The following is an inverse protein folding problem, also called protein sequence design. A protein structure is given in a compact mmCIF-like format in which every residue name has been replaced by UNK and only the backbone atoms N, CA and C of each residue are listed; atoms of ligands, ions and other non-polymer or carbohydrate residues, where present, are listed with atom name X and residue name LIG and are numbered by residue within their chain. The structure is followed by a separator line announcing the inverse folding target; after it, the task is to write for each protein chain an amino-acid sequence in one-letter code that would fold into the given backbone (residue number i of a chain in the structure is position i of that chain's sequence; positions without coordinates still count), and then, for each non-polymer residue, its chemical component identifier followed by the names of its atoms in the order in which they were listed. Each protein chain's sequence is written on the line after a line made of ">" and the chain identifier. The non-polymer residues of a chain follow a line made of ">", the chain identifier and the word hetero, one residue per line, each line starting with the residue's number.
data_IF_609408432619
#
_entry.id   IF_609408432619
#
_cell.length_a   1.000
_cell.length_b   1.000
_cell.length_c   1.000
_cell.angle_alpha   90.00
_cell.angle_beta   90.00
_cell.angle_gamma   90.00
#
_symmetry.space_group_name_H-M   'P 1'
#
loop_
_entity.id
_entity.type
_entity.pdbx_description
1 polymer ?
#
# COMPACT_ATOMS: atom_id res chain seq x y z
N UNK A 1 -48.33 -48.00 1.54
CA UNK A 1 -48.39 -46.45 1.47
C UNK A 1 -47.11 -46.61 2.12
N UNK A 2 -45.61 -45.88 1.46
CA UNK A 2 -44.85 -45.64 1.40
C UNK A 2 -44.48 -44.17 1.50
N UNK A 3 -43.90 -44.05 2.94
CA UNK A 3 -43.82 -42.01 2.75
C UNK A 3 -42.32 -41.88 2.38
N UNK A 4 -42.75 -40.56 1.68
CA UNK A 4 -41.10 -40.05 1.54
C UNK A 4 -40.15 -39.73 2.61
N UNK A 5 -38.54 -40.19 2.36
CA UNK A 5 -37.67 -40.20 3.38
C UNK A 5 -36.93 -38.41 3.44
N UNK A 6 -37.25 -37.83 4.45
CA UNK A 6 -36.89 -36.18 4.52
C UNK A 6 -35.53 -36.03 4.04
N UNK A 7 -34.73 -36.81 4.68
CA UNK A 7 -33.43 -36.45 5.36
C UNK A 7 -32.50 -35.94 3.85
N UNK A 8 -32.62 -36.72 2.53
CA UNK A 8 -31.94 -35.39 1.74
C UNK A 8 -31.93 -34.34 1.32
N UNK A 9 -33.62 -33.80 1.71
CA UNK A 9 -33.64 -32.52 1.17
C UNK A 9 -33.11 -31.50 2.45
N UNK A 10 -33.10 -31.94 3.24
CA UNK A 10 -32.36 -30.73 4.95
C UNK A 10 -30.89 -30.86 4.51
N UNK A 11 -30.10 -31.69 4.23
CA UNK A 11 -28.56 -32.16 3.56
C UNK A 11 -28.43 -31.66 2.94
N UNK A 12 -29.11 -31.16 1.59
CA UNK A 12 -28.89 -30.49 0.70
C UNK A 12 -29.00 -29.19 1.16
N UNK A 13 -30.14 -28.24 1.85
CA UNK A 13 -30.21 -26.81 2.01
C UNK A 13 -29.16 -26.28 2.87
N UNK A 14 -28.47 -27.21 3.79
CA UNK A 14 -27.98 -26.80 4.63
C UNK A 14 -26.29 -27.08 3.76
N UNK A 15 -26.06 -27.75 2.69
CA UNK A 15 -24.79 -27.67 2.22
C UNK A 15 -24.55 -26.10 1.65
N UNK A 16 -25.79 -25.99 0.96
CA UNK A 16 -26.44 -24.37 0.20
C UNK A 16 -25.83 -23.56 0.86
N UNK A 17 -26.65 -23.37 1.94
CA UNK A 17 -26.55 -22.21 2.79
C UNK A 17 -24.71 -21.72 3.58
N UNK A 18 -24.17 -23.24 3.53
CA UNK A 18 -22.78 -23.18 3.81
C UNK A 18 -21.71 -22.29 2.99
N UNK A 19 -22.20 -22.82 1.64
CA UNK A 19 -21.76 -22.10 0.30
C UNK A 19 -21.73 -20.91 0.32
N UNK A 20 -23.20 -19.88 0.70
CA UNK A 20 -23.37 -19.01 0.30
C UNK A 20 -22.46 -18.36 1.24
N UNK A 21 -22.42 -18.11 2.52
CA UNK A 21 -21.93 -17.66 3.82
C UNK A 21 -20.22 -17.56 3.14
N UNK A 22 -19.66 -18.61 2.23
CA UNK A 22 -18.04 -18.90 2.45
C UNK A 22 -17.64 -17.45 1.55
N UNK A 23 -18.77 -16.71 0.73
CA UNK A 23 -18.14 -15.74 -0.66
C UNK A 23 -18.08 -14.08 -0.21
N UNK A 24 -18.17 -13.80 1.63
CA UNK A 24 -17.83 -12.50 1.64
C UNK A 24 -16.75 -11.73 2.23
N UNK A 25 -15.62 -12.61 2.10
CA UNK A 25 -14.20 -12.28 2.12
C UNK A 25 -13.29 -11.86 0.78
N UNK A 26 -13.47 -11.06 -0.11
CA UNK A 26 -12.40 -10.79 -0.30
C UNK A 26 -13.11 -8.33 -1.18
N UNK A 27 -13.33 -8.19 -0.57
CA UNK A 27 -13.49 -6.35 -1.00
C UNK A 27 -12.20 -6.40 -0.17
N UNK A 28 -11.29 -6.91 -0.47
CA UNK A 28 -9.40 -5.75 0.03
C UNK A 28 -8.74 -5.66 -0.89
N UNK A 29 -7.96 -4.52 -1.21
CA UNK A 29 -7.06 -4.11 -2.04
C UNK A 29 -6.10 -5.34 -1.94
N UNK A 30 -6.06 -5.70 -3.64
CA UNK A 30 -5.73 -7.25 -3.99
C UNK A 30 -3.91 -6.90 -4.18
N UNK A 31 -3.15 -5.76 -3.61
CA UNK A 31 -1.91 -5.34 -3.62
C UNK A 31 -0.98 -5.66 -2.48
N UNK A 32 0.07 -5.76 -2.77
CA UNK A 32 1.12 -6.14 -1.23
C UNK A 32 1.67 -4.98 -1.47
N UNK A 33 2.45 -4.12 -0.06
CA UNK A 33 3.11 -3.57 -0.05
C UNK A 33 4.59 -3.96 0.86
N UNK A 34 5.41 -4.14 0.44
CA UNK A 34 6.97 -4.43 0.76
C UNK A 34 7.99 -3.38 1.36
N UNK A 35 7.77 -3.30 2.77
CA UNK A 35 8.26 -2.18 3.27
C UNK A 35 10.02 -2.48 3.09
N UNK A 36 11.00 -1.76 2.68
CA UNK A 36 12.34 -1.26 2.29
C UNK A 36 13.05 -0.94 3.08
N UNK A 37 12.61 0.62 3.61
CA UNK A 37 13.35 1.32 4.51
C UNK A 37 12.30 2.57 5.38
N UNK A 38 12.70 2.89 6.26
CA UNK A 38 12.17 3.88 7.83
C UNK A 38 12.79 4.83 7.98
N UNK A 39 12.40 6.08 7.89
CA UNK A 39 13.27 6.98 8.44
C UNK A 39 11.99 7.83 9.50
N UNK A 40 12.55 7.92 10.56
CA UNK A 40 11.92 8.73 11.79
C UNK A 40 12.02 10.35 11.37
N UNK A 41 11.00 11.22 11.60
CA UNK A 41 11.66 12.33 11.44
C UNK A 41 12.61 12.98 12.90
N UNK A 42 12.99 13.65 12.88
CA UNK A 42 13.58 14.65 14.28
C UNK A 42 13.20 14.78 15.14
N UNK A 43 11.29 15.18 15.13
CA UNK A 43 11.04 15.26 16.39
C UNK A 43 10.00 14.23 16.45
N UNK A 44 10.37 13.03 15.97
CA UNK A 44 9.78 12.01 16.33
C UNK A 44 8.06 11.58 16.02
N UNK A 45 7.87 12.51 15.25
CA UNK A 45 6.30 13.01 15.22
C UNK A 45 5.55 12.18 14.12
N UNK A 46 6.42 11.72 12.67
CA UNK A 46 6.33 11.23 11.61
C UNK A 46 7.30 9.89 11.38
N UNK A 47 6.99 9.31 10.54
CA UNK A 47 7.94 8.67 9.74
C UNK A 47 7.62 8.47 8.43
N UNK A 48 9.24 8.48 7.63
CA UNK A 48 8.49 7.89 5.85
C UNK A 48 9.18 6.87 5.86
N UNK A 49 8.20 6.23 4.88
CA UNK A 49 8.44 4.75 5.13
C UNK A 49 8.63 4.41 2.90
N UNK A 50 9.78 4.21 2.89
CA UNK A 50 9.78 3.83 1.35
C UNK A 50 9.65 1.96 1.43
N UNK A 51 8.73 1.74 0.34
CA UNK A 51 7.92 0.45 -0.36
C UNK A 51 8.08 0.04 -1.27
N UNK A 52 7.73 -1.05 -1.61
CA UNK A 52 7.65 -1.30 -2.99
C UNK A 52 6.24 -2.02 -3.05
N UNK A 53 4.98 -2.17 -4.25
CA UNK A 53 3.81 -2.36 -3.92
C UNK A 53 3.75 -3.32 -5.51
N UNK A 54 2.96 -4.19 -5.66
CA UNK A 54 2.98 -5.17 -6.16
C UNK A 54 1.46 -5.60 -6.38
N UNK A 55 0.73 -5.20 -7.20
CA UNK A 55 -0.86 -5.61 -7.77
C UNK A 55 -1.05 -7.04 -8.06
N UNK A 56 -0.29 -8.03 -7.97
CA UNK A 56 -0.03 -9.20 -8.94
C UNK A 56 1.27 -9.29 -9.87
N UNK A 57 1.24 -10.67 -10.45
CA UNK A 57 2.23 -11.09 -11.39
C UNK A 57 2.56 -10.58 -12.67
N UNK A 58 1.51 -9.89 -12.96
CA UNK A 58 1.39 -9.11 -14.69
C UNK A 58 1.92 -7.78 -14.36
N UNK A 59 1.51 -6.76 -13.30
CA UNK A 59 1.73 -5.58 -12.74
C UNK A 59 2.71 -5.11 -12.40
N UNK A 60 4.03 -5.99 -12.63
CA UNK A 60 5.47 -5.37 -11.60
C UNK A 60 5.12 -4.80 -10.27
N UNK A 61 6.46 -4.05 -9.54
CA UNK A 61 6.66 -3.81 -8.63
C UNK A 61 7.02 -2.39 -8.69
N UNK A 62 6.21 -1.28 -8.16
CA UNK A 62 5.99 0.01 -8.31
C UNK A 62 6.78 0.36 -6.89
N UNK A 63 8.37 1.40 -7.13
CA UNK A 63 8.70 2.11 -5.67
C UNK A 63 7.52 3.11 -5.10
N UNK A 64 7.50 3.46 -4.04
CA UNK A 64 6.34 4.16 -3.36
C UNK A 64 7.14 4.78 -2.09
N UNK A 65 6.56 6.36 -1.45
CA UNK A 65 7.30 6.76 -0.54
C UNK A 65 5.93 7.13 0.51
N UNK A 66 5.36 6.44 1.36
CA UNK A 66 3.95 7.43 2.25
C UNK A 66 4.87 7.86 3.63
N UNK A 67 4.31 8.99 3.70
CA UNK A 67 4.37 9.45 5.34
C UNK A 67 3.47 9.13 6.34
N UNK A 68 3.50 8.44 7.36
CA UNK A 68 2.69 7.93 8.49
C UNK A 68 2.82 8.66 9.62
N UNK A 69 2.15 7.99 10.58
CA UNK A 69 2.46 8.06 11.74
C UNK A 69 3.51 6.90 12.65
N UNK A 70 4.26 7.63 13.47
CA UNK A 70 5.19 6.90 14.15
C UNK A 70 4.64 4.88 14.56
N UNK A 71 5.54 4.47 14.11
CA UNK A 71 5.14 2.51 14.09
C UNK A 71 3.61 2.15 13.16
N UNK A 72 3.01 3.27 12.41
CA UNK A 72 2.50 2.65 11.80
C UNK A 72 2.80 1.67 9.86
N UNK A 73 1.60 1.32 9.19
CA UNK A 73 2.20 0.44 8.21
C UNK A 73 2.13 1.26 7.06
N UNK A 74 2.50 1.55 5.62
CA UNK A 74 2.09 2.18 4.89
C UNK A 74 1.00 0.86 3.91
N UNK A 75 -0.01 1.97 3.49
CA UNK A 75 -1.34 1.02 3.69
C UNK A 75 -1.58 1.75 2.05
N UNK A 76 -2.08 1.14 1.15
CA UNK A 76 -2.22 1.64 -0.37
C UNK A 76 -1.19 2.02 -1.00
N UNK A 77 -1.25 2.76 -2.09
CA UNK A 77 -0.76 3.72 -2.56
C UNK A 77 -0.36 5.13 -1.71
N UNK A 78 1.28 5.24 -2.36
CA UNK A 78 2.24 6.13 -1.11
C UNK A 78 1.59 7.44 -1.79
N UNK A 79 1.16 8.11 0.04
CA UNK A 79 0.96 9.78 -0.61
C UNK A 79 2.13 10.94 -0.39
N UNK A 80 3.26 10.16 -0.69
CA UNK A 80 4.48 10.96 -1.23
C UNK A 80 5.08 10.89 -2.48
N UNK A 81 5.17 9.70 -2.86
CA UNK A 81 5.85 9.42 -4.05
C UNK A 81 5.57 8.24 -4.79
N UNK A 82 4.80 8.14 -5.91
CA UNK A 82 4.25 6.74 -6.41
C UNK A 82 5.35 6.49 -8.04
N UNK A 83 6.12 5.63 -8.09
CA UNK A 83 6.95 5.19 -9.52
C UNK A 83 6.16 4.40 -10.09
N UNK A 84 5.96 4.55 -11.50
CA UNK A 84 5.49 3.32 -12.43
C UNK A 84 5.96 2.08 -12.36
N UNK A 85 7.39 2.25 -12.26
CA UNK A 85 8.06 1.25 -11.34
C UNK A 85 9.04 0.73 -10.26
N UNK A 86 9.98 -0.11 -10.58
CA UNK A 86 10.73 -0.70 -9.56
C UNK A 86 11.74 0.29 -9.83
N UNK A 87 12.21 1.48 -9.27
CA UNK A 87 12.93 2.56 -9.49
C UNK A 87 14.16 2.48 -8.29
N UNK A 88 15.36 3.39 -7.72
CA UNK A 88 15.93 3.60 -6.59
C UNK A 88 15.61 5.09 -6.10
N UNK A 89 14.59 4.60 -4.66
CA UNK A 89 14.06 5.79 -4.31
C UNK A 89 14.56 5.74 -2.68
N UNK A 90 15.14 7.15 -2.10
CA UNK A 90 15.31 7.34 -0.70
C UNK A 90 15.04 9.00 -0.27
N UNK A 91 14.93 8.75 0.75
CA UNK A 91 14.61 9.42 1.85
C UNK A 91 15.42 9.53 2.65
N UNK A 92 15.14 11.16 3.38
CA UNK A 92 15.62 11.65 4.58
C UNK A 92 15.52 13.21 5.05
N UNK A 93 15.36 13.36 6.41
CA UNK A 93 15.30 14.64 7.19
C UNK A 93 15.64 15.75 6.39
N UNK A 94 15.56 16.89 6.52
CA UNK A 94 15.82 18.09 6.80
C UNK A 94 14.91 18.83 8.14
N UNK A 95 15.47 18.79 9.24
CA UNK A 95 14.71 18.96 10.25
C UNK A 95 13.80 18.18 10.64
N UNK A 96 12.47 18.48 11.29
CA UNK A 96 11.47 18.15 11.93
C UNK A 96 10.24 18.57 10.57
N UNK A 97 9.97 19.06 9.73
CA UNK A 97 8.86 19.43 9.06
C UNK A 97 9.57 19.30 7.61
N UNK A 98 10.90 18.92 7.01
CA UNK A 98 11.05 19.26 5.81
C UNK A 98 11.63 17.86 4.93
N UNK A 99 11.03 16.91 4.31
CA UNK A 99 11.36 15.40 4.02
C UNK A 99 11.97 15.51 2.22
N UNK A 100 12.93 15.19 2.10
CA UNK A 100 13.60 15.35 0.92
C UNK A 100 13.18 13.55 0.33
N UNK A 101 12.70 13.88 -0.89
CA UNK A 101 12.79 12.50 -1.97
C UNK A 101 14.02 12.57 -2.71
N UNK A 102 14.75 11.44 -2.94
CA UNK A 102 15.73 11.71 -3.79
C UNK A 102 15.29 10.31 -5.00
N UNK A 103 15.29 10.51 -6.11
CA UNK A 103 14.93 9.06 -6.80
C UNK A 103 15.39 9.19 -7.80
N UNK A 104 15.35 8.36 -9.36
CA UNK A 104 15.87 8.21 -10.23
C UNK A 104 14.94 7.73 -11.57
N UNK A 105 14.92 8.20 -12.79
CA UNK A 105 13.95 7.57 -13.73
C UNK A 105 12.55 8.15 -13.22
N UNK A 106 11.45 8.40 -14.68
CA UNK A 106 10.41 8.94 -14.21
C UNK A 106 9.11 7.95 -13.32
N UNK A 107 9.08 9.02 -12.19
CA UNK A 107 7.60 8.42 -11.20
C UNK A 107 6.81 9.85 -10.67
N UNK A 108 5.80 9.36 -10.84
CA UNK A 108 4.87 10.50 -10.29
C UNK A 108 5.13 11.06 -9.19
N UNK A 109 5.78 12.36 -9.44
CA UNK A 109 5.72 13.01 -7.81
C UNK A 109 4.46 13.34 -7.48
N UNK A 110 4.13 13.39 -6.04
CA UNK A 110 3.01 13.25 -5.65
C UNK A 110 2.74 14.74 -5.71
N UNK A 111 1.69 15.35 -6.60
CA UNK A 111 1.45 16.90 -7.05
C UNK A 111 1.48 17.74 -6.19
N UNK A 112 1.41 16.82 -4.76
CA UNK A 112 1.27 17.91 -3.41
C UNK A 112 3.01 18.39 -2.86
N UNK A 113 3.27 19.50 -2.93
CA UNK A 113 4.11 19.87 -2.19
C UNK A 113 4.42 20.16 -0.44
N UNK A 114 3.21 19.78 0.03
CA UNK A 114 3.31 19.42 1.50
C UNK A 114 2.30 18.62 1.69
N UNK A 115 2.55 17.82 2.94
CA UNK A 115 1.41 16.83 3.65
C UNK A 115 1.37 17.24 4.96
N UNK A 116 0.23 17.86 5.82
CA UNK A 116 0.03 18.26 6.82
C UNK A 116 1.21 19.59 7.07
N UNK A 117 2.09 19.49 7.98
CA UNK A 117 3.02 19.92 8.59
C UNK A 117 4.44 19.89 7.92
N UNK A 118 4.65 18.82 6.91
CA UNK A 118 5.85 18.04 6.17
C UNK A 118 5.66 18.56 4.82
N UNK A 119 6.54 19.08 4.40
CA UNK A 119 7.14 19.51 3.00
C UNK A 119 7.86 18.69 2.91
N UNK A 120 7.60 18.69 1.40
CA UNK A 120 8.18 18.11 0.41
C UNK A 120 8.96 18.33 -0.93
N UNK A 121 10.64 17.76 -0.69
CA UNK A 121 10.88 18.63 -1.87
C UNK A 121 11.31 17.15 -2.72
N UNK A 122 11.66 17.05 -4.07
CA UNK A 122 12.33 16.52 -4.53
C UNK A 122 13.26 16.59 -5.46
N UNK A 123 14.28 15.63 -5.51
CA UNK A 123 15.47 15.70 -6.08
C UNK A 123 15.89 14.57 -7.03
N UNK A 124 15.62 15.02 -8.62
CA UNK A 124 15.46 13.94 -9.21
C UNK A 124 17.22 13.55 -9.36
N UNK A 125 17.37 12.66 -9.67
CA UNK A 125 18.72 12.25 -9.95
C UNK A 125 19.22 12.12 -11.70
N UNK A 126 18.21 12.03 -12.62
CA UNK A 126 18.57 11.91 -13.47
C UNK A 126 19.30 13.04 -14.45
N UNK A 127 19.99 13.07 -14.93
CA UNK A 127 21.00 14.51 -15.37
C UNK A 127 20.29 14.44 -17.05
N UNK A 128 20.05 15.83 -16.84
CA UNK A 128 18.85 16.19 -18.51
C UNK A 128 20.37 15.77 -19.92
#
# INVERSE_FOLDING_TARGET
>A
MPAPRPALASLLTALLTALLVGHAAACGDPCTNTERARVRSPDGRREAVVFGRACGAKTGVSAQVALVAPGERAVGVGNVFAAERDVPVAVRWEGATTLVVRYRGAGEVGTRPQIDDVRLRYDSLDVP
#
